data_IF_294915428040
#
_entry.id   IF_294915428040
#
_cell.length_a   1.000
_cell.length_b   1.000
_cell.length_c   1.000
_cell.angle_alpha   90.00
_cell.angle_beta   90.00
_cell.angle_gamma   90.00
#
_symmetry.space_group_name_H-M   'P 1'
#
loop_
_entity.id
_entity.type
_entity.pdbx_description
1 polymer ?
#
# COMPACT_ATOMS: atom_id res chain seq x y z
N UNK A 1 4.87 -33.21 31.48
CA UNK A 1 4.75 -32.76 29.74
C UNK A 1 3.99 -32.30 29.21
N UNK A 2 2.38 -32.57 30.11
CA UNK A 2 1.06 -32.09 29.81
C UNK A 2 1.40 -30.43 29.84
N UNK A 3 1.33 -30.14 31.11
CA UNK A 3 1.20 -28.16 31.71
C UNK A 3 2.30 -27.57 30.48
N UNK A 4 3.73 -27.68 30.34
CA UNK A 4 4.40 -27.10 29.50
C UNK A 4 3.89 -27.44 27.76
N UNK A 5 3.38 -27.85 27.09
CA UNK A 5 3.02 -28.25 25.89
C UNK A 5 1.71 -27.27 25.85
N UNK A 6 0.57 -26.89 27.05
CA UNK A 6 -0.46 -26.15 26.96
C UNK A 6 0.42 -24.95 27.29
N UNK A 7 0.93 -24.65 27.78
CA UNK A 7 1.40 -23.41 27.86
C UNK A 7 2.17 -22.75 26.66
N UNK A 8 3.10 -23.36 25.73
CA UNK A 8 3.78 -23.71 24.48
C UNK A 8 2.36 -23.18 23.36
N UNK A 9 1.55 -24.16 23.57
CA UNK A 9 -0.02 -23.59 22.59
C UNK A 9 -0.43 -22.64 23.03
N UNK A 10 -0.71 -22.18 24.49
CA UNK A 10 -1.36 -20.76 24.64
C UNK A 10 -0.50 -19.60 24.17
N UNK A 11 0.92 -19.42 24.27
CA UNK A 11 2.00 -18.72 23.87
C UNK A 11 1.77 -18.71 22.12
N UNK A 12 1.74 -19.80 21.69
CA UNK A 12 1.86 -19.74 19.92
C UNK A 12 0.40 -19.51 19.20
N UNK A 13 -0.64 -19.49 20.04
CA UNK A 13 -1.66 -18.88 19.71
C UNK A 13 -2.12 -17.69 19.63
N UNK A 14 -1.34 -16.99 20.67
CA UNK A 14 -1.34 -15.62 21.29
C UNK A 14 -0.44 -14.31 19.99
N UNK A 15 0.47 -15.05 19.51
CA UNK A 15 1.39 -14.39 18.54
C UNK A 15 1.22 -15.18 17.17
N UNK A 16 0.97 -15.97 16.43
CA UNK A 16 0.59 -16.75 15.45
C UNK A 16 -0.30 -15.55 14.42
N UNK A 17 -1.15 -14.63 14.71
CA UNK A 17 -1.87 -13.52 14.32
C UNK A 17 -0.95 -12.37 14.20
N UNK A 18 0.04 -11.85 15.03
CA UNK A 18 1.20 -10.96 14.94
C UNK A 18 2.27 -11.17 13.44
N UNK A 19 2.32 -12.49 13.44
CA UNK A 19 3.38 -12.90 12.77
C UNK A 19 2.32 -13.26 11.28
N UNK A 20 1.38 -13.52 11.33
CA UNK A 20 0.81 -14.05 9.82
C UNK A 20 0.18 -12.22 9.34
N UNK A 21 -0.16 -11.58 10.21
CA UNK A 21 -0.20 -10.33 9.48
C UNK A 21 1.49 -9.46 8.88
N UNK A 22 2.28 -9.69 9.55
CA UNK A 22 3.54 -9.44 9.04
C UNK A 22 3.84 -9.84 7.76
N UNK A 23 3.48 -11.58 7.74
CA UNK A 23 3.98 -12.33 6.42
C UNK A 23 3.12 -12.10 5.89
N UNK A 24 1.32 -11.74 5.83
CA UNK A 24 0.82 -11.42 4.95
C UNK A 24 0.55 -10.43 4.41
N UNK A 25 1.29 -9.30 4.67
CA UNK A 25 1.38 -7.87 4.73
C UNK A 25 2.65 -7.55 4.10
N UNK A 26 4.24 -8.74 4.17
CA UNK A 26 4.97 -8.79 3.14
C UNK A 26 4.34 -9.07 1.86
N UNK A 27 4.05 -10.55 1.94
CA UNK A 27 3.32 -11.17 0.68
C UNK A 27 2.85 -9.86 -0.42
N UNK A 28 1.94 -9.08 0.23
CA UNK A 28 1.03 -8.42 -0.45
C UNK A 28 1.71 -7.43 -1.21
N UNK A 29 2.72 -6.68 -0.23
CA UNK A 29 3.45 -5.22 -0.67
C UNK A 29 4.52 -6.03 -1.50
N UNK A 30 5.38 -7.16 -1.37
CA UNK A 30 6.11 -7.54 -2.41
C UNK A 30 6.21 -8.16 -3.41
N UNK A 31 4.87 -8.27 -3.57
CA UNK A 31 4.52 -9.03 -5.23
C UNK A 31 3.61 -7.82 -5.86
N UNK A 32 3.08 -7.15 -4.91
CA UNK A 32 2.47 -5.86 -5.44
C UNK A 32 3.73 -4.68 -6.04
N UNK A 33 4.48 -4.21 -5.20
CA UNK A 33 5.49 -3.73 -5.71
C UNK A 33 6.35 -4.08 -6.59
N UNK A 34 6.59 -5.49 -7.07
CA UNK A 34 7.67 -6.44 -7.75
C UNK A 34 6.75 -6.18 -9.12
N UNK A 35 5.40 -6.49 -9.37
CA UNK A 35 4.68 -5.93 -10.63
C UNK A 35 5.20 -4.75 -11.18
N UNK A 36 4.96 -4.23 -10.12
CA UNK A 36 5.52 -2.08 -10.46
C UNK A 36 6.75 -2.21 -11.34
N UNK A 37 7.68 -2.84 -10.75
CA UNK A 37 8.66 -2.47 -11.21
C UNK A 37 9.65 -3.64 -12.15
N UNK A 38 8.66 -4.09 -12.47
CA UNK A 38 8.57 -5.16 -13.87
C UNK A 38 7.92 -4.63 -14.90
N UNK A 39 7.15 -3.65 -14.44
CA UNK A 39 6.48 -2.40 -16.20
C UNK A 39 7.48 -1.43 -16.20
N UNK A 40 7.79 -0.99 -14.73
CA UNK A 40 8.89 0.34 -14.91
C UNK A 40 10.33 -0.39 -15.22
N UNK A 41 10.73 -1.65 -15.66
CA UNK A 41 12.13 -1.66 -15.68
C UNK A 41 12.06 -2.57 -17.10
N UNK A 42 11.00 -2.86 -17.54
CA UNK A 42 11.16 -3.35 -18.96
C UNK A 42 11.50 -2.28 -20.08
N UNK A 43 12.92 -2.98 -20.59
CA UNK A 43 13.45 -2.11 -22.08
C UNK A 43 12.87 -2.34 -23.46
N UNK A 44 11.41 -3.10 -23.32
CA UNK A 44 10.48 -2.81 -24.51
C UNK A 44 10.01 -1.52 -24.67
N UNK A 45 9.84 -0.97 -25.62
CA UNK A 45 8.79 0.18 -25.78
C UNK A 45 7.37 0.11 -26.03
N UNK A 46 7.06 -1.37 -25.17
CA UNK A 46 5.76 -1.53 -24.84
C UNK A 46 5.22 -0.81 -23.74
N UNK A 47 4.50 0.03 -23.99
CA UNK A 47 3.41 0.66 -22.63
C UNK A 47 3.58 0.43 -21.39
N UNK A 48 3.75 1.23 -20.51
CA UNK A 48 3.46 1.14 -18.97
C UNK A 48 1.63 0.26 -18.73
N UNK A 49 1.46 -1.17 -18.53
CA UNK A 49 0.54 -1.84 -18.39
C UNK A 49 -0.47 -1.30 -16.81
N UNK A 50 -1.27 -0.26 -17.42
CA UNK A 50 -2.02 -0.11 -15.86
C UNK A 50 -2.67 -1.06 -15.27
N UNK A 51 -3.63 -1.82 -16.54
CA UNK A 51 -4.22 -3.07 -15.57
C UNK A 51 -3.56 -3.90 -15.61
N UNK A 52 -2.17 -4.61 -15.80
CA UNK A 52 -1.28 -5.07 -15.45
C UNK A 52 -1.45 -5.21 -13.88
N UNK A 53 -0.88 -3.82 -13.41
CA UNK A 53 -0.71 -3.60 -12.62
C UNK A 53 -1.72 -3.41 -11.16
N UNK A 54 -2.75 -3.18 -11.77
CA UNK A 54 -4.38 -3.33 -10.95
C UNK A 54 -4.61 -4.45 -11.06
N UNK A 55 -4.67 -5.58 -11.72
CA UNK A 55 -4.61 -6.66 -11.94
C UNK A 55 -4.20 -7.45 -10.53
N UNK A 56 -2.58 -6.74 -10.51
CA UNK A 56 -1.40 -7.71 -10.24
C UNK A 56 -1.58 -7.59 -8.78
N UNK A 57 -1.95 -5.99 -8.41
CA UNK A 57 -2.27 -5.98 -6.96
C UNK A 57 -2.97 -6.72 -6.37
N UNK A 58 -4.31 -6.76 -6.57
CA UNK A 58 -5.48 -7.43 -6.83
C UNK A 58 -5.36 -8.68 -6.22
N UNK A 59 -3.94 -9.85 -7.19
CA UNK A 59 -3.54 -10.84 -7.15
C UNK A 59 -3.07 -11.13 -5.56
N UNK A 60 -2.05 -10.20 -5.62
CA UNK A 60 -1.43 -10.01 -4.28
C UNK A 60 -1.98 -9.56 -2.97
N UNK A 61 -2.83 -9.19 -2.80
CA UNK A 61 -3.62 -8.68 -2.10
C UNK A 61 -4.44 -10.46 -1.69
N UNK A 62 -4.74 -10.91 -2.63
CA UNK A 62 -5.86 -12.41 -2.74
C UNK A 62 -4.23 -13.49 -2.04
N UNK A 63 -3.14 -13.35 -2.32
CA UNK A 63 -2.62 -14.25 -2.18
C UNK A 63 -1.76 -13.68 -0.54
N UNK A 64 -2.01 -12.34 -0.32
CA UNK A 64 -1.63 -12.23 1.44
C UNK A 64 -2.70 -12.37 2.03
N UNK A 65 -4.12 -12.64 1.84
CA UNK A 65 -4.97 -12.79 2.62
C UNK A 65 -4.95 -14.37 2.84
N UNK A 66 -4.36 -15.38 1.64
CA UNK A 66 -4.05 -16.96 1.29
C UNK A 66 -3.37 -17.25 3.27
N UNK A 67 -1.93 -16.42 2.94
CA UNK A 67 -1.14 -16.65 3.69
C UNK A 67 -1.22 -16.07 5.11
N UNK A 68 -2.11 -15.24 5.48
CA UNK A 68 -2.34 -14.66 6.80
C UNK A 68 -3.85 -15.03 7.71
N UNK A 69 -5.49 -15.33 6.46
CA UNK A 69 -6.47 -14.98 7.21
C UNK A 69 -6.58 -16.36 7.50
N UNK A 70 -6.07 -17.61 7.76
CA UNK A 70 -6.61 -18.62 8.92
C UNK A 70 -5.72 -18.44 9.93
N UNK A 71 -4.85 -17.54 10.49
CA UNK A 71 -4.73 -17.27 11.75
C UNK A 71 -5.09 -15.78 11.89
N UNK A 72 -4.78 -14.87 11.59
CA UNK A 72 -4.89 -13.22 11.82
C UNK A 72 -6.18 -12.42 11.31
N UNK A 73 -7.20 -13.68 10.36
CA UNK A 73 -8.23 -12.74 9.71
C UNK A 73 -8.12 -12.14 8.55
N UNK A 74 -6.33 -11.88 8.26
CA UNK A 74 -6.20 -11.28 6.91
C UNK A 74 -6.25 -9.80 6.91
N UNK A 75 -6.06 -8.70 8.41
CA UNK A 75 -6.81 -7.98 7.54
C UNK A 75 -5.23 -6.74 6.83
N UNK A 76 -4.29 -6.78 6.77
CA UNK A 76 -2.84 -6.52 6.49
C UNK A 76 -2.79 -5.18 5.77
N UNK A 77 -3.90 -4.61 6.74
CA UNK A 77 -4.23 -3.02 6.10
C UNK A 77 -5.09 -2.33 7.79
N UNK A 78 -3.99 -1.74 8.29
CA UNK A 78 -4.74 -0.36 9.20
C UNK A 78 -6.35 -0.24 9.38
N UNK A 79 -6.65 0.59 8.03
CA UNK A 79 -7.88 0.50 8.20
C UNK A 79 -8.68 -0.36 8.76
N UNK A 80 -8.56 -1.46 7.76
CA UNK A 80 -9.55 -2.95 8.45
C UNK A 80 -9.25 -3.42 9.66
N UNK A 81 -8.17 -3.55 9.92
CA UNK A 81 -7.95 -3.17 11.47
C UNK A 81 -8.42 -2.14 12.02
N UNK A 82 -9.04 -1.26 12.20
CA UNK A 82 -9.28 -0.31 12.89
C UNK A 82 -11.12 -0.52 12.93
N UNK A 83 -11.89 -0.47 11.57
CA UNK A 83 -12.89 -1.28 11.41
C UNK A 83 -13.33 -2.29 11.90
N UNK A 84 -12.64 -3.32 12.53
CA UNK A 84 -12.85 -4.70 13.30
C UNK A 84 -12.28 -4.22 14.83
N UNK A 85 -12.14 -2.88 15.31
CA UNK A 85 -12.04 -2.63 16.46
C UNK A 85 -13.79 -1.85 16.82
N UNK A 86 -13.87 -0.95 15.50
CA UNK A 86 -14.95 -0.02 16.09
C UNK A 86 -16.07 -1.42 15.70
N UNK A 87 -16.39 -2.00 14.70
CA UNK A 87 -17.69 -2.49 14.46
C UNK A 87 -18.03 -4.21 14.60
N UNK A 88 -16.93 -4.73 15.09
CA UNK A 88 -16.64 -6.46 15.28
C UNK A 88 -15.56 -6.15 16.39
N UNK A 89 -16.07 -7.64 16.49
CA UNK A 89 -15.12 -8.23 18.18
C UNK A 89 -13.68 -7.84 18.36
N UNK A 90 -12.77 -7.13 17.59
CA UNK A 90 -11.79 -7.10 17.93
C UNK A 90 -10.73 -5.93 19.02
N UNK A 91 -10.13 -6.51 19.65
CA UNK A 91 -9.63 -6.16 20.72
C UNK A 91 -8.48 -4.89 20.29
N UNK A 92 -8.66 -3.45 20.71
CA UNK A 92 -8.08 -2.40 20.47
C UNK A 92 -6.61 -2.26 21.04
N UNK A 93 -5.93 -3.49 21.98
CA UNK A 93 -4.62 -3.61 22.00
C UNK A 93 -3.54 -4.35 20.49
N UNK A 94 -4.90 -5.05 20.07
CA UNK A 94 -4.34 -6.47 19.37
C UNK A 94 -4.54 -5.47 17.71
N UNK A 95 -4.63 -4.21 17.77
CA UNK A 95 -4.83 -3.30 16.61
C UNK A 95 -3.34 -2.79 16.46
N UNK A 96 -2.80 -2.36 17.55
CA UNK A 96 -1.60 -1.66 17.73
C UNK A 96 -0.50 -2.28 17.37
N UNK A 97 -0.45 -3.35 17.46
CA UNK A 97 0.20 -4.54 17.49
C UNK A 97 -0.01 -5.73 15.88
N UNK A 98 -1.34 -4.71 15.18
CA UNK A 98 -1.21 -5.27 13.65
C UNK A 98 -0.83 -4.25 13.05
N UNK A 99 -0.80 -3.03 13.24
CA UNK A 99 -0.17 -1.54 12.73
C UNK A 99 0.92 -1.70 12.43
N UNK A 100 1.89 -2.23 13.68
CA UNK A 100 3.37 -2.69 13.58
C UNK A 100 3.77 -3.87 12.97
N UNK A 101 3.32 -4.57 12.90
CA UNK A 101 3.44 -5.78 11.75
C UNK A 101 3.16 -5.88 10.59
N UNK A 102 1.94 -4.81 10.67
CA UNK A 102 1.22 -4.77 8.59
C UNK A 102 2.87 -3.98 8.49
N UNK A 103 3.37 -3.06 9.19
CA UNK A 103 4.23 -1.68 8.65
C UNK A 103 5.54 -2.29 8.75
N UNK A 104 5.59 -3.29 9.04
CA UNK A 104 7.41 -4.07 9.12
C UNK A 104 7.06 -5.22 7.85
N UNK A 105 5.65 -6.09 7.93
CA UNK A 105 5.86 -6.85 6.73
C UNK A 105 5.85 -5.89 5.63
N UNK A 106 5.11 -4.39 5.33
CA UNK A 106 5.06 -3.70 4.12
C UNK A 106 6.97 -2.75 4.06
N UNK A 107 7.44 -2.82 4.64
CA UNK A 107 8.25 -2.43 5.00
C UNK A 107 9.65 -3.40 4.14
N UNK A 108 9.46 -4.71 5.00
CA UNK A 108 10.39 -5.90 3.94
C UNK A 108 10.05 -6.24 2.81
N UNK A 109 8.66 -6.42 2.47
CA UNK A 109 8.08 -6.24 1.20
C UNK A 109 8.98 -5.43 0.30
N UNK A 110 8.72 -4.08 0.54
CA UNK A 110 9.58 -3.26 -0.61
C UNK A 110 11.24 -3.32 -0.63
N UNK A 111 12.02 -3.02 0.44
CA UNK A 111 12.77 -3.84 0.31
C UNK A 111 13.24 -4.98 -0.58
N UNK A 112 13.09 -6.18 -0.29
CA UNK A 112 12.92 -7.42 -0.81
C UNK A 112 12.65 -7.37 -2.35
N UNK A 113 11.85 -6.38 -2.82
CA UNK A 113 11.40 -6.37 -3.98
C UNK A 113 12.59 -5.22 -4.81
N UNK A 114 13.45 -4.22 -3.93
CA UNK A 114 14.11 -3.56 -4.19
C UNK A 114 15.55 -4.10 -4.88
N UNK A 115 15.67 -5.07 -3.39
CA UNK A 115 16.72 -6.10 -3.69
C UNK A 115 16.60 -6.81 -5.29
N UNK A 116 15.54 -7.71 -5.47
CA UNK A 116 15.70 -8.26 -6.83
C UNK A 116 15.43 -7.39 -8.05
N UNK A 117 15.29 -6.15 -8.14
CA UNK A 117 15.29 -5.09 -9.18
C UNK A 117 16.52 -4.45 -9.18
N UNK A 118 17.43 -4.56 -8.28
CA UNK A 118 18.64 -3.65 -8.21
C UNK A 118 19.38 -3.23 -9.45
N UNK A 119 19.93 -4.10 -10.15
CA UNK A 119 20.58 -4.15 -11.37
C UNK A 119 20.11 -3.50 -12.26
N UNK A 120 18.76 -3.95 -12.54
CA UNK A 120 17.90 -3.11 -13.32
C UNK A 120 17.77 -1.61 -12.94
N UNK A 121 17.30 -1.26 -11.57
CA UNK A 121 16.81 0.25 -11.49
C UNK A 121 18.85 0.97 -10.93
N UNK A 122 19.64 0.30 -11.06
CA UNK A 122 20.84 0.99 -10.99
C UNK A 122 21.31 0.98 -12.36
N UNK A 123 21.01 0.30 -13.62
CA UNK A 123 21.58 0.87 -14.70
C UNK A 123 20.31 1.69 -15.23
N UNK A 124 19.29 2.28 -14.95
CA UNK A 124 18.39 3.18 -15.20
C UNK A 124 18.66 4.68 -14.37
N UNK A 125 18.74 3.98 -13.07
CA UNK A 125 19.20 5.69 -12.51
C UNK A 125 20.44 6.24 -11.98
N UNK A 126 21.29 4.97 -12.38
CA UNK A 126 22.69 5.16 -11.81
C UNK A 126 23.22 5.22 -10.59
N UNK A 127 22.28 4.83 -9.56
CA UNK A 127 22.14 4.99 -8.20
C UNK A 127 23.01 3.69 -7.71
N UNK A 128 23.79 3.63 -6.65
CA UNK A 128 24.29 2.61 -6.24
C UNK A 128 22.96 1.69 -4.97
N UNK A 129 23.54 1.00 -4.44
CA UNK A 129 22.58 0.04 -3.56
C UNK A 129 21.94 1.20 -2.58
N UNK A 130 22.76 1.97 -1.94
CA UNK A 130 22.18 3.13 -0.33
C UNK A 130 21.70 4.24 -1.57
N UNK A 131 21.62 4.47 -2.77
CA UNK A 131 21.31 5.70 -3.05
C UNK A 131 22.19 6.87 -3.44
N UNK A 132 23.43 6.11 -3.04
CA UNK A 132 24.73 7.18 -3.47
C UNK A 132 25.03 7.09 -5.07
N UNK A 133 25.38 8.39 -5.24
CA UNK A 133 26.08 8.43 -6.70
C UNK A 133 27.25 7.88 -7.07
N UNK A 134 27.33 6.78 -7.15
CA UNK A 134 28.82 6.20 -7.42
C UNK A 134 28.78 6.25 -9.09
N UNK A 135 29.90 7.18 -9.56
CA UNK A 135 30.21 7.82 -10.67
C UNK A 135 29.39 8.78 -11.31
N UNK A 136 29.34 10.37 -10.73
CA UNK A 136 28.65 11.16 -11.75
C UNK A 136 29.63 12.16 -11.92
N UNK A 137 30.85 11.75 -12.54
CA UNK A 137 31.76 12.19 -13.08
C UNK A 137 32.04 12.66 -14.28
N UNK A 138 31.16 14.01 -14.69
CA UNK A 138 30.63 13.85 -16.07
C UNK A 138 29.59 14.89 -16.45
N UNK A 139 28.94 15.00 -15.35
CA UNK A 139 28.14 16.59 -15.52
C UNK A 139 27.94 17.65 -14.61
N UNK A 140 28.31 18.79 -15.17
CA UNK A 140 28.54 20.42 -14.54
C UNK A 140 26.95 20.20 -13.72
N UNK A 141 27.38 20.62 -12.55
CA UNK A 141 27.03 20.90 -11.48
C UNK A 141 25.57 21.90 -11.32
N UNK A 142 25.26 21.30 -9.99
CA UNK A 142 24.13 21.40 -8.83
C UNK A 142 22.84 21.53 -9.43
N UNK A 143 22.24 21.77 -10.66
CA UNK A 143 21.04 21.82 -11.06
C UNK A 143 20.72 20.47 -11.79
N UNK A 144 21.00 19.84 -11.52
CA UNK A 144 20.86 17.82 -12.09
C UNK A 144 20.34 17.44 -10.80
N UNK A 145 20.93 17.86 -9.54
CA UNK A 145 20.06 17.44 -8.21
C UNK A 145 18.95 18.02 -7.59
N UNK A 146 18.62 19.24 -7.85
CA UNK A 146 17.59 20.09 -7.39
C UNK A 146 16.50 19.45 -8.46
N UNK A 147 16.78 19.65 -9.96
CA UNK A 147 15.38 18.99 -10.78
C UNK A 147 14.78 17.47 -10.42
N UNK A 148 15.80 16.57 -10.25
CA UNK A 148 15.80 15.13 -9.66
C UNK A 148 14.96 15.35 -7.97
N UNK A 149 15.02 16.21 -7.43
CA UNK A 149 14.90 16.52 -6.37
C UNK A 149 13.50 16.63 -6.06
N UNK A 150 13.14 17.89 -7.50
CA UNK A 150 11.58 18.26 -7.80
C UNK A 150 10.89 17.36 -8.51
N UNK A 151 11.31 16.75 -9.03
CA UNK A 151 10.61 15.55 -9.75
C UNK A 151 10.11 14.67 -8.89
N UNK A 152 11.24 13.78 -8.18
CA UNK A 152 10.97 13.05 -7.37
C UNK A 152 9.77 13.36 -6.47
N UNK A 153 10.11 14.46 -5.74
CA UNK A 153 9.01 15.30 -4.88
C UNK A 153 7.57 14.90 -5.54
N UNK A 154 7.23 15.75 -6.91
CA UNK A 154 5.93 15.29 -7.72
C UNK A 154 5.49 13.78 -7.59
N UNK A 155 6.61 12.75 -8.25
CA UNK A 155 5.79 11.58 -8.63
C UNK A 155 5.58 10.83 -7.37
N UNK A 156 6.77 10.69 -5.81
CA UNK A 156 6.13 10.28 -4.91
C UNK A 156 4.77 10.89 -4.03
N UNK A 157 4.30 11.86 -4.50
CA UNK A 157 2.87 12.68 -4.37
C UNK A 157 1.77 11.85 -5.28
N UNK A 158 2.19 11.52 -6.17
CA UNK A 158 1.19 10.90 -7.24
C UNK A 158 1.28 9.26 -7.15
N UNK A 159 2.60 8.78 -7.02
CA UNK A 159 2.75 7.15 -7.90
C UNK A 159 2.72 6.22 -6.19
N UNK A 160 2.38 7.06 -5.06
CA UNK A 160 2.24 6.35 -4.06
C UNK A 160 3.33 5.53 -3.21
N UNK A 161 4.32 4.88 -4.02
CA UNK A 161 5.49 4.15 -3.80
C UNK A 161 6.71 4.37 -3.95
N UNK A 162 7.72 4.81 -3.24
CA UNK A 162 9.16 5.11 -3.22
C UNK A 162 9.67 5.15 -4.44
N UNK A 163 9.37 3.37 -4.24
CA UNK A 163 10.21 2.84 -5.23
C UNK A 163 9.96 2.98 -6.96
N UNK A 164 8.58 3.36 -6.91
CA UNK A 164 7.78 3.66 -8.44
C UNK A 164 8.33 4.72 -8.68
N UNK A 165 8.37 6.04 -7.81
CA UNK A 165 8.69 7.07 -8.04
C UNK A 165 10.08 7.58 -8.19
N UNK A 166 10.97 6.57 -7.80
CA UNK A 166 12.49 6.48 -8.08
C UNK A 166 12.59 6.17 -9.54
N UNK A 167 12.02 5.03 -10.42
CA UNK A 167 12.18 4.43 -11.54
C UNK A 167 11.50 5.26 -12.32
N UNK A 168 9.86 6.15 -11.69
CA UNK A 168 9.44 6.90 -13.26
C UNK A 168 10.92 8.41 -13.65
N UNK A 169 11.08 8.77 -12.72
CA UNK A 169 12.06 9.50 -12.68
C UNK A 169 13.27 9.00 -13.81
N UNK A 170 13.78 7.86 -13.56
CA UNK A 170 15.39 7.27 -14.28
C UNK A 170 14.38 7.23 -15.82
N UNK A 171 13.40 6.81 -16.05
CA UNK A 171 12.54 6.74 -17.11
C UNK A 171 12.44 8.07 -18.48
N UNK A 172 12.51 8.90 -17.30
CA UNK A 172 11.90 10.15 -17.70
C UNK A 172 13.06 10.69 -18.52
N UNK A 173 14.43 10.67 -18.15
CA UNK A 173 15.99 10.99 -18.79
C UNK A 173 15.90 10.28 -20.41
N UNK A 174 15.18 8.88 -20.44
CA UNK A 174 15.41 7.95 -21.71
C UNK A 174 14.52 8.41 -22.84
N UNK A 175 13.53 9.12 -22.69
CA UNK A 175 12.63 9.41 -23.58
C UNK A 175 12.25 11.21 -24.01
N UNK A 176 12.46 11.74 -24.94
CA UNK A 176 11.68 13.18 -25.74
C UNK A 176 9.79 12.94 -25.19
N UNK A 177 9.84 12.02 -24.13
CA UNK A 177 7.89 12.32 -23.79
C UNK A 177 8.04 13.08 -22.70
N UNK A 178 8.01 14.63 -23.30
CA UNK A 178 7.21 14.99 -22.55
C UNK A 178 6.15 14.80 -22.09
N UNK A 179 5.33 14.36 -20.91
CA UNK A 179 4.61 15.15 -20.06
C UNK A 179 5.26 16.44 -19.54
N UNK A 180 5.26 17.30 -20.04
CA UNK A 180 5.03 18.94 -19.87
C UNK A 180 4.53 19.18 -18.03
N UNK A 181 4.88 18.58 -17.43
CA UNK A 181 4.85 19.48 -15.94
C UNK A 181 5.58 20.36 -16.12
N UNK A 182 4.90 22.14 -16.93
CA UNK A 182 5.44 23.25 -16.99
C UNK A 182 5.65 23.39 -15.99
N UNK A 183 7.15 24.41 -15.72
CA UNK A 183 7.36 25.09 -14.89
C UNK A 183 6.60 26.21 -14.22
N UNK A 184 5.47 26.54 -15.36
CA UNK A 184 3.74 27.30 -14.95
C UNK A 184 3.41 26.60 -14.62
N UNK A 185 3.08 25.25 -14.94
CA UNK A 185 1.88 24.82 -13.68
C UNK A 185 1.32 26.04 -12.88
N UNK A 186 0.46 26.14 -12.99
CA UNK A 186 -0.71 26.96 -11.86
C UNK A 186 -0.54 26.73 -10.51
N UNK A 187 0.31 26.69 -9.49
CA UNK A 187 0.33 26.49 -7.49
C UNK A 187 -1.71 26.05 -7.52
N UNK A 188 -2.13 26.05 -8.28
CA UNK A 188 -3.69 26.12 -8.11
C UNK A 188 -3.84 24.66 -9.02
N UNK A 189 -2.85 23.48 -9.39
CA UNK A 189 -3.03 22.34 -9.87
C UNK A 189 -2.34 21.36 -8.91
N UNK A 190 -1.52 21.86 -7.84
CA UNK A 190 -1.05 20.82 -7.07
C UNK A 190 -2.72 20.77 -6.03
N UNK A 191 -2.99 21.95 -5.71
CA UNK A 191 -4.18 21.64 -4.69
C UNK A 191 -5.17 20.88 -4.79
N UNK A 192 -5.75 20.90 -6.41
CA UNK A 192 -6.90 20.16 -7.48
C UNK A 192 -6.03 18.76 -7.42
N UNK A 193 -4.88 18.46 -7.47
CA UNK A 193 -4.08 17.25 -7.02
C UNK A 193 -4.28 16.67 -5.91
N UNK A 194 -4.63 17.19 -4.84
CA UNK A 194 -3.78 16.65 -3.82
C UNK A 194 -5.57 16.11 -3.08
N UNK A 195 -5.79 17.01 -3.69
CA UNK A 195 -8.01 16.97 -3.29
C UNK A 195 -8.51 15.58 -4.07
N UNK A 196 -7.96 15.75 -5.60
CA UNK A 196 -8.42 14.60 -5.91
C UNK A 196 -8.12 13.16 -5.80
N UNK A 197 -6.43 13.48 -5.15
CA UNK A 197 -6.22 12.02 -4.49
C UNK A 197 -6.54 11.68 -3.54
N UNK A 198 -6.86 12.55 -2.62
CA UNK A 198 -7.67 12.47 -0.87
C UNK A 198 -9.01 11.69 -1.04
N UNK A 199 -9.84 12.59 -2.09
CA UNK A 199 -11.60 12.04 -2.61
C UNK A 199 -10.66 10.64 -2.93
N UNK A 200 -9.82 9.96 -4.01
CA UNK A 200 -9.77 8.54 -4.63
C UNK A 200 -9.48 7.49 -3.29
N UNK A 201 -8.89 7.85 -2.69
CA UNK A 201 -8.14 7.05 -1.28
C UNK A 201 -9.27 7.23 -0.40
N UNK A 202 -10.30 8.28 -0.25
CA UNK A 202 -11.18 7.99 0.38
C UNK A 202 -12.58 7.00 -0.32
N UNK A 203 -13.12 7.43 -1.07
CA UNK A 203 -13.89 7.08 -1.54
C UNK A 203 -13.33 5.12 -1.98
N UNK A 204 -12.55 4.94 -2.55
CA UNK A 204 -11.82 3.75 -2.95
C UNK A 204 -11.92 2.78 -1.35
N UNK A 205 -10.75 3.37 -0.89
CA UNK A 205 -11.20 2.67 1.07
C UNK A 205 -12.46 2.72 1.48
N UNK A 206 -13.46 3.23 0.95
CA UNK A 206 -14.90 3.18 1.78
C UNK A 206 -15.53 1.80 0.91
N UNK A 207 -15.66 2.01 -0.68
CA UNK A 207 -15.76 0.54 -1.08
C UNK A 207 -15.55 -0.20 -1.37
N UNK A 208 -13.86 -0.53 -0.76
CA UNK A 208 -13.07 -1.42 -0.54
C UNK A 208 -13.51 -1.78 0.80
N UNK A 209 -13.86 -1.19 2.26
CA UNK A 209 -14.10 -1.60 3.32
C UNK A 209 -15.30 -2.11 3.61
N UNK A 210 -16.71 -1.50 2.62
CA UNK A 210 -18.19 -1.84 2.38
C UNK A 210 -17.53 -3.59 2.19
N UNK A 211 -17.21 -3.68 0.87
CA UNK A 211 -17.01 -5.12 0.04
C UNK A 211 -16.40 -6.02 0.90
N UNK A 212 -15.44 -5.60 2.01
CA UNK A 212 -14.71 -6.28 2.96
C UNK A 212 -16.34 -7.07 4.32
N UNK A 213 -16.49 -5.60 4.88
CA UNK A 213 -17.66 -5.97 5.48
C UNK A 213 -18.96 -6.90 5.14
N UNK A 214 -19.10 -6.60 3.66
CA UNK A 214 -20.11 -7.57 3.02
C UNK A 214 -19.94 -9.08 2.60
N UNK A 215 -18.42 -9.33 2.53
CA UNK A 215 -18.02 -10.43 1.96
C UNK A 215 -17.99 -11.36 3.40
N UNK A 216 -17.31 -10.59 3.96
CA UNK A 216 -16.70 -11.35 6.13
C UNK A 216 -18.41 -11.20 6.61
N UNK A 217 -19.34 -10.86 6.07
CA UNK A 217 -20.47 -10.90 7.17
C UNK A 217 -20.92 -12.54 7.03
N UNK A 218 -21.43 -12.51 8.56
CA UNK A 218 -22.15 -13.71 8.80
C UNK A 218 -23.22 -14.63 8.52
N UNK A 219 -24.10 -13.06 8.30
CA UNK A 219 -25.33 -13.20 7.87
C UNK A 219 -25.31 -13.24 6.18
N UNK A 220 -24.11 -12.84 5.19
CA UNK A 220 -24.11 -12.79 4.28
C UNK A 220 -23.27 -14.23 3.67
N UNK A 221 -23.92 -15.42 3.29
CA UNK A 221 -23.01 -16.82 3.38
C UNK A 221 -22.46 -16.57 2.01
N UNK A 222 -22.75 -16.14 1.13
CA UNK A 222 -22.63 -16.74 -0.32
C UNK A 222 -20.85 -16.61 -0.16
N UNK A 223 -20.10 -15.90 -0.17
CA UNK A 223 -18.81 -15.21 -0.62
C UNK A 223 -17.73 -15.74 0.87
N UNK A 224 -18.19 -15.94 1.91
CA UNK A 224 -17.31 -16.21 3.12
C UNK A 224 -15.84 -17.23 2.46
N UNK A 225 -16.72 -18.43 1.83
CA UNK A 225 -15.69 -19.72 1.92
C UNK A 225 -14.46 -18.83 0.44
N UNK A 226 -15.18 -18.35 -0.13
CA UNK A 226 -14.07 -17.85 -1.33
C UNK A 226 -13.47 -16.21 -0.88
N UNK A 227 -13.27 -15.64 0.21
CA UNK A 227 -13.32 -14.44 0.47
C UNK A 227 -12.03 -13.80 0.11
N UNK A 228 -10.60 -14.61 0.67
CA UNK A 228 -9.71 -14.25 -0.44
C UNK A 228 -9.82 -13.70 -1.67
N UNK A 229 -10.57 -14.53 -2.58
CA UNK A 229 -10.31 -14.20 -4.34
C UNK A 229 -11.00 -12.72 -4.30
N UNK A 230 -12.60 -13.23 -3.60
CA UNK A 230 -13.59 -12.19 -4.17
C UNK A 230 -12.59 -10.59 -3.03
N UNK A 231 -12.11 -10.59 -2.27
CA UNK A 231 -11.35 -9.80 -1.96
C UNK A 231 -11.03 -8.84 -2.82
N UNK A 232 -9.28 -9.81 -3.52
CA UNK A 232 -8.97 -9.95 -4.09
C UNK A 232 -9.00 -8.79 -5.31
N UNK A 233 -10.25 -9.39 -5.69
CA UNK A 233 -11.46 -8.87 -7.01
C UNK A 233 -12.03 -7.55 -6.79
N UNK A 234 -11.89 -7.14 -5.53
CA UNK A 234 -12.41 -5.78 -5.02
C UNK A 234 -11.89 -4.85 -4.84
N UNK A 235 -10.36 -5.65 -4.10
CA UNK A 235 -9.12 -4.80 -4.62
C UNK A 235 -8.70 -4.01 -5.99
N UNK A 236 -8.90 -5.20 -6.81
CA UNK A 236 -8.32 -4.76 -8.49
C UNK A 236 -9.54 -3.79 -9.15
N UNK A 237 -10.74 -3.57 -8.41
CA UNK A 237 -12.18 -3.02 -8.93
C UNK A 237 -11.61 -1.70 -8.88
N UNK A 238 -11.13 -1.67 -7.03
CA UNK A 238 -11.53 -0.28 -6.41
C UNK A 238 -10.00 0.15 -6.97
N UNK A 239 -9.20 -0.46 -7.39
CA UNK A 239 -7.55 0.56 -8.20
C UNK A 239 -7.80 1.05 -9.42
N UNK A 240 -8.35 -0.27 -10.14
CA UNK A 240 -8.76 0.43 -11.74
C UNK A 240 -9.32 1.72 -11.89
N UNK A 241 -10.73 1.72 -10.52
CA UNK A 241 -11.32 2.71 -10.92
C UNK A 241 -10.65 4.23 -10.46
N UNK A 242 -10.38 4.10 -9.07
CA UNK A 242 -9.78 5.00 -8.13
C UNK A 242 -8.52 5.29 -8.01
N UNK A 243 -7.35 4.30 -8.65
CA UNK A 243 -5.88 4.33 -9.04
C UNK A 243 -5.46 5.18 -9.82
N UNK A 244 -6.34 5.65 -11.26
CA UNK A 244 -5.96 6.48 -12.26
C UNK A 244 -5.99 7.62 -11.98
N UNK A 245 -6.97 8.25 -11.46
CA UNK A 245 -7.38 9.50 -11.25
C UNK A 245 -6.33 10.43 -9.97
N UNK A 246 -5.69 9.44 -9.19
CA UNK A 246 -4.42 9.38 -8.61
C UNK A 246 -3.14 9.45 -8.75
N UNK A 247 -3.16 8.51 -10.01
CA UNK A 247 -1.80 7.82 -10.15
C UNK A 247 -1.21 6.81 -8.90
N UNK A 248 -1.82 6.42 -7.63
CA UNK A 248 -1.74 5.67 -6.62
C UNK A 248 -2.91 5.84 -5.93
N UNK A 249 -3.48 4.57 -6.01
CA UNK A 249 -4.58 3.89 -5.33
C UNK A 249 -3.99 2.20 -3.76
N UNK A 250 -3.70 3.51 -2.73
CA UNK A 250 -3.44 2.79 -2.06
C UNK A 250 -4.05 1.75 -1.46
N UNK A 251 -5.05 2.10 -0.60
CA UNK A 251 -6.25 2.21 0.10
C UNK A 251 -5.71 1.90 1.08
N UNK A 252 -4.27 1.84 1.79
CA UNK A 252 -4.02 1.37 2.84
C UNK A 252 -2.76 2.15 3.32
N UNK A 253 -2.41 3.11 4.41
CA UNK A 253 -1.85 3.69 5.13
C UNK A 253 -0.10 2.68 5.36
N UNK A 254 -0.42 1.78 5.48
CA UNK A 254 0.38 0.78 6.07
C UNK A 254 1.86 0.75 4.25
N UNK A 255 1.11 0.87 3.58
CA UNK A 255 1.80 0.41 1.79
C UNK A 255 2.38 2.07 1.59
N UNK A 256 1.70 3.02 1.77
CA UNK A 256 2.17 3.92 1.40
C UNK A 256 3.56 4.50 2.55
N UNK A 257 3.07 4.48 3.73
CA UNK A 257 4.21 4.65 4.89
C UNK A 257 5.45 4.03 4.84
N UNK A 258 5.03 2.94 4.34
CA UNK A 258 6.10 1.78 4.34
C UNK A 258 6.92 1.94 3.15
N UNK A 259 6.74 2.17 2.19
CA UNK A 259 7.60 2.92 1.07
C UNK A 259 8.63 4.14 1.59
N UNK A 260 7.62 5.30 2.08
CA UNK A 260 8.33 6.25 2.36
C UNK A 260 9.52 5.91 3.68
N UNK A 261 9.11 5.05 4.20
CA UNK A 261 10.53 4.87 5.01
C UNK A 261 11.42 4.20 4.52
N UNK A 262 10.76 3.29 3.40
CA UNK A 262 12.12 2.69 2.54
C UNK A 262 12.78 3.95 1.98
N UNK A 263 12.73 4.42 1.73
CA UNK A 263 13.47 5.71 0.88
C UNK A 263 13.83 6.40 2.09
N UNK A 264 13.50 6.95 3.20
CA UNK A 264 13.88 7.87 4.42
C UNK A 264 15.27 7.12 4.73
N UNK A 265 15.41 5.53 5.04
CA UNK A 265 16.18 4.89 5.70
C UNK A 265 17.42 4.53 4.58
N UNK A 266 16.73 3.86 3.67
CA UNK A 266 17.81 3.15 2.46
C UNK A 266 18.58 3.83 1.72
N UNK A 267 17.63 5.49 1.51
CA UNK A 267 17.97 6.32 0.04
C UNK A 267 18.12 8.17 1.22
N UNK A 268 18.13 7.55 2.12
CA UNK A 268 18.71 8.95 3.11
C UNK A 268 19.48 10.60 2.36
N UNK A 269 20.63 9.79 2.03
CA UNK A 269 21.53 10.65 0.62
C UNK A 269 20.66 11.56 -0.55
N UNK A 270 19.48 10.71 -1.13
CA UNK A 270 19.09 11.62 -1.86
C UNK A 270 18.50 12.94 -1.29
N UNK A 271 18.27 13.57 -0.23
CA UNK A 271 17.97 14.66 0.51
C UNK A 271 16.72 14.55 -0.69
N UNK A 272 15.19 13.84 -0.61
CA UNK A 272 14.52 13.50 -1.47
C UNK A 272 13.17 15.09 -0.51
N UNK A 273 13.06 16.24 -0.98
CA UNK A 273 11.99 17.02 -0.87
C UNK A 273 10.95 16.45 -0.63
N UNK A 274 10.28 16.65 0.58
CA UNK A 274 9.00 16.10 0.52
C UNK A 274 8.84 14.71 0.75
N UNK A 275 9.69 13.93 0.83
CA UNK A 275 8.98 12.30 1.02
C UNK A 275 7.95 12.34 2.15
N UNK A 276 8.47 12.71 2.94
CA UNK A 276 7.27 13.19 4.43
C UNK A 276 6.26 14.56 4.16
N UNK A 277 6.30 15.08 3.21
CA UNK A 277 5.80 16.32 3.17
C UNK A 277 4.17 16.20 3.34
N UNK A 278 3.51 16.46 4.63
CA UNK A 278 2.14 16.45 4.85
C UNK A 278 1.00 16.46 4.38
N UNK A 279 1.01 17.44 3.37
CA UNK A 279 -0.11 16.87 2.18
C UNK A 279 -0.20 15.91 1.30
N UNK A 280 0.39 15.13 0.83
CA UNK A 280 0.20 13.84 0.52
C UNK A 280 0.25 12.90 1.66
N UNK A 281 0.82 12.95 2.52
CA UNK A 281 0.27 11.94 3.66
C UNK A 281 -0.92 12.39 4.34
N UNK A 282 -1.37 13.33 4.32
CA UNK A 282 -3.09 13.48 4.61
C UNK A 282 -3.94 12.81 3.41
N UNK A 283 -3.44 12.76 2.42
CA UNK A 283 -4.38 12.22 1.30
C UNK A 283 -4.06 10.33 1.47
N UNK A 284 -3.45 10.30 1.48
CA UNK A 284 -2.84 8.75 1.27
C UNK A 284 -2.71 7.57 2.56
N UNK A 285 -2.93 8.97 4.19
CA UNK A 285 -3.12 7.88 5.21
C UNK A 285 -4.30 8.45 6.09
N UNK A 286 -4.50 9.86 5.92
CA UNK A 286 -6.10 10.06 6.75
C UNK A 286 -7.19 10.11 5.46
N UNK A 287 -6.89 9.99 4.32
CA UNK A 287 -7.98 9.54 3.36
C UNK A 287 -8.29 8.15 3.72
N UNK A 288 -7.72 7.22 3.23
CA UNK A 288 -7.97 6.06 4.08
C UNK A 288 -8.76 5.46 5.02
N UNK A 289 -7.99 6.18 6.57
CA UNK A 289 -8.77 6.15 7.37
C UNK A 289 -10.97 6.44 7.60
N UNK A 290 -10.35 7.62 7.09
CA UNK A 290 -11.71 7.92 7.08
C UNK A 290 -12.52 7.88 6.15
N UNK A 291 -12.25 7.25 4.85
CA UNK A 291 -13.03 6.18 4.14
C UNK A 291 -13.58 4.89 4.76
N UNK A 292 -12.44 4.23 5.04
CA UNK A 292 -12.45 3.28 6.03
C UNK A 292 -13.37 3.00 7.12
N UNK A 293 -13.77 4.43 7.97
CA UNK A 293 -14.73 4.44 8.91
C UNK A 293 -15.99 4.56 8.22
N UNK A 294 -16.04 5.39 7.26
CA UNK A 294 -17.24 5.79 6.73
C UNK A 294 -18.11 4.81 6.08
N UNK A 295 -17.41 3.54 5.11
CA UNK A 295 -17.34 2.67 4.83
C UNK A 295 -17.83 1.12 5.49
N UNK A 296 -17.26 0.91 6.81
CA UNK A 296 -17.86 -0.01 7.93
C UNK A 296 -19.31 1.00 7.98
N UNK A 297 -19.30 2.28 8.64
CA UNK A 297 -20.36 2.89 9.36
C UNK A 297 -21.14 2.67 8.27
N UNK A 298 -21.63 2.72 7.15
CA UNK A 298 -22.53 2.87 6.21
C UNK A 298 -23.19 1.37 6.10
N UNK A 299 -21.98 -0.04 5.77
CA UNK A 299 -22.48 -1.09 5.60
C UNK A 299 -23.03 -1.41 7.37
N UNK A 300 -22.46 -0.71 8.25
CA UNK A 300 -23.09 -1.29 9.65
C UNK A 300 -24.75 -0.59 9.90
N UNK A 301 -24.95 0.51 9.11
CA UNK A 301 -26.22 0.81 9.22
C UNK A 301 -27.31 0.50 8.56
N UNK A 302 -26.91 0.23 7.12
CA UNK A 302 -27.53 -0.83 6.57
C UNK A 302 -27.92 -2.53 6.52
N UNK A 303 -27.10 -2.88 7.57
CA UNK A 303 -27.05 -3.78 7.47
C UNK A 303 -27.43 -4.05 9.55
N UNK A 304 -28.07 -3.06 9.97
CA UNK A 304 -28.46 -3.19 11.18
C UNK A 304 -29.63 -3.95 11.89
N UNK A 305 -29.47 -4.85 12.38
CA UNK A 305 -30.89 -5.41 13.02
C UNK A 305 -30.66 -5.35 14.36
N UNK A 306 -32.15 -4.86 14.73
CA UNK A 306 -32.09 -5.23 16.67
C UNK A 306 -32.45 -6.48 16.37
N UNK A 307 -31.57 -6.69 17.76
CA UNK A 307 -31.51 -8.29 18.41
C UNK A 307 -30.15 -8.81 18.37
N UNK A 308 -29.64 -9.05 19.21
CA UNK A 308 -28.29 -10.03 20.17
C UNK A 308 -27.62 -11.01 19.41
N UNK A 309 -27.52 -10.80 17.84
CA UNK A 309 -26.84 -11.87 16.90
C UNK A 309 -24.81 -11.05 16.23
N UNK A 310 -24.31 -10.24 17.96
CA UNK A 310 -23.00 -9.89 16.99
C UNK A 310 -22.22 -11.55 17.93
N UNK A 311 -22.07 -12.05 16.78
CA UNK A 311 -21.40 -12.97 16.92
C UNK A 311 -19.80 -12.52 16.92
N UNK A 312 -19.39 -12.55 17.98
CA UNK A 312 -18.04 -12.33 18.48
C UNK A 312 -16.88 -13.26 17.44
N UNK A 313 -16.41 -12.58 16.81
CA UNK A 313 -15.32 -12.95 16.38
C UNK A 313 -13.91 -13.47 16.86
N UNK A 314 -14.04 -14.83 17.16
CA UNK A 314 -13.05 -15.39 18.00
C UNK A 314 -14.09 -16.38 19.39
N UNK A 315 -14.88 -16.73 19.34
CA UNK A 315 -15.42 -18.18 20.15
C UNK A 315 -15.89 -19.06 19.11
N UNK A 316 -14.48 -19.88 19.11
CA UNK A 316 -14.60 -21.03 18.56
C UNK A 316 -14.22 -21.64 19.53
#
# INVERSE_FOLDING_TARGET
MSKLNKNIGNFYQKISPFVAELTGTFVFVFVGQSIVLQQLTNNSAATFNYFAVCLGYGLALMMGIFVSGGLSGGHLNPVISLGFVMFRSFRPFNMVMYFIMQMMGAVLGNFVSYCVYFDKVRVMTNLNFFGETGLYQNATTEASTTSIQSSLYESIGTDGSFLSSLLALANKKSENTLIVFDENTPKNGLVASVFSLFFCELVGTCLLTIGIFAITDIKNSSSRKVAPITIGLLYFGCKLVFGLASHGGTFNPALDASSRLLGALFFSKLKIPGLFQPIYMISTIIGPFIGGILGASFYEALTWSNEEHRVKVGEK
#
